data_IF_678021949211
#
_entry.id   IF_678021949211
#
_cell.length_a   1.000
_cell.length_b   1.000
_cell.length_c   1.000
_cell.angle_alpha   90.00
_cell.angle_beta   90.00
_cell.angle_gamma   90.00
#
_symmetry.space_group_name_H-M   'P 1'
#
loop_
_entity.id
_entity.type
_entity.pdbx_description
1 polymer ?
#
# COMPACT_ATOMS: atom_id res chain seq x y z
N UNK A 1 47.07 -24.37 4.57
CA UNK A 1 46.79 -25.14 3.46
C UNK A 1 45.56 -24.03 2.72
N UNK A 2 45.60 -24.34 1.46
CA UNK A 2 44.74 -23.32 0.62
C UNK A 2 43.11 -23.83 0.94
N UNK A 3 42.30 -23.25 1.41
CA UNK A 3 41.09 -23.23 1.07
C UNK A 3 40.18 -23.83 0.39
N UNK A 4 39.43 -24.77 0.03
CA UNK A 4 38.26 -25.23 -1.00
C UNK A 4 38.14 -23.82 -1.69
N UNK A 5 37.44 -22.04 -1.44
CA UNK A 5 37.37 -21.38 -1.77
C UNK A 5 38.44 -21.12 -2.56
N UNK A 6 39.61 -20.98 -2.29
CA UNK A 6 40.64 -20.56 -2.99
C UNK A 6 41.52 -21.12 -4.28
N UNK A 7 41.56 -22.38 -3.86
CA UNK A 7 41.35 -23.48 -4.79
C UNK A 7 40.20 -23.20 -6.45
N UNK A 8 39.21 -23.26 -5.98
CA UNK A 8 37.88 -23.08 -6.63
C UNK A 8 37.49 -21.85 -7.56
N UNK A 9 38.34 -20.81 -6.34
CA UNK A 9 38.02 -18.99 -7.05
C UNK A 9 39.21 -18.04 -7.09
N UNK A 10 39.22 -17.78 -8.64
CA UNK A 10 40.39 -16.97 -8.75
C UNK A 10 39.63 -15.65 -8.88
N UNK A 11 39.42 -14.83 -8.24
CA UNK A 11 39.10 -13.51 -7.69
C UNK A 11 39.54 -12.28 -9.13
N UNK A 12 38.83 -11.84 -9.47
CA UNK A 12 39.25 -10.55 -10.30
C UNK A 12 39.23 -9.44 -10.09
N UNK A 13 38.25 -9.09 -9.14
CA UNK A 13 37.59 -7.82 -8.72
C UNK A 13 36.93 -8.29 -7.75
N UNK A 14 36.16 -6.95 -6.65
CA UNK A 14 35.29 -6.63 -5.10
C UNK A 14 34.08 -6.40 -6.38
N UNK A 15 32.81 -7.12 -6.40
CA UNK A 15 31.68 -6.48 -6.16
C UNK A 15 30.89 -5.75 -5.82
N UNK A 16 30.31 -5.16 -6.50
CA UNK A 16 29.70 -3.90 -6.07
C UNK A 16 28.55 -4.10 -4.66
N UNK A 17 29.09 -2.97 -3.76
CA UNK A 17 28.41 -3.13 -2.28
C UNK A 17 26.98 -2.57 -1.76
N UNK A 18 26.88 -1.83 -2.71
CA UNK A 18 25.63 -0.88 -2.79
C UNK A 18 24.91 -1.38 -3.92
N UNK A 19 23.08 -1.93 -2.89
CA UNK A 19 22.29 -2.27 -4.06
C UNK A 19 21.72 -1.29 -4.64
N UNK A 20 21.13 -1.55 -6.44
CA UNK A 20 20.24 -0.67 -7.08
C UNK A 20 18.95 -0.81 -6.95
N UNK A 21 18.26 -2.07 -6.72
CA UNK A 21 16.78 -2.45 -6.32
C UNK A 21 16.11 -2.27 -5.00
N UNK A 22 16.49 -2.70 -3.87
CA UNK A 22 16.81 -2.68 -2.51
C UNK A 22 15.34 -2.17 -2.30
N UNK A 23 14.83 -3.19 -1.22
CA UNK A 23 13.50 -3.33 -0.87
C UNK A 23 13.33 -3.26 0.72
N UNK A 24 13.09 -2.39 1.36
CA UNK A 24 12.81 -3.36 2.79
C UNK A 24 11.03 -3.28 3.17
N UNK A 25 11.05 -4.06 4.05
CA UNK A 25 9.78 -3.99 4.61
C UNK A 25 9.56 -4.26 6.06
N UNK A 26 8.93 -3.50 6.78
CA UNK A 26 9.13 -3.33 8.03
C UNK A 26 7.91 -3.55 8.91
N UNK A 27 7.80 -4.75 9.51
CA UNK A 27 6.64 -5.64 10.02
C UNK A 27 7.50 -6.79 9.40
N UNK A 28 7.55 -8.08 10.16
CA UNK A 28 7.14 -9.33 9.47
C UNK A 28 5.68 -10.34 10.40
N UNK A 29 4.73 -9.49 10.25
CA UNK A 29 3.77 -9.79 10.67
C UNK A 29 2.89 -10.38 9.27
N UNK A 30 1.80 -11.37 8.71
CA UNK A 30 1.27 -11.58 8.22
C UNK A 30 1.17 -10.29 6.91
N UNK A 31 1.03 -9.28 6.39
CA UNK A 31 1.10 -8.69 5.83
C UNK A 31 2.32 -8.88 4.92
N UNK A 32 3.71 -7.70 6.23
CA UNK A 32 4.43 -8.12 5.92
C UNK A 32 5.53 -9.17 5.04
N UNK A 33 4.79 -10.38 5.86
CA UNK A 33 5.92 -11.62 5.05
C UNK A 33 4.90 -11.93 3.21
N UNK A 34 2.90 -11.33 3.37
CA UNK A 34 2.60 -11.50 2.05
C UNK A 34 3.13 -10.54 1.03
N UNK A 35 3.80 -9.35 1.37
CA UNK A 35 4.05 -8.00 0.72
C UNK A 35 5.70 -8.87 0.47
N UNK A 36 6.15 -9.50 1.23
CA UNK A 36 7.85 -9.66 0.82
C UNK A 36 8.06 -10.79 -0.03
N UNK A 37 7.07 -11.95 0.18
CA UNK A 37 6.96 -13.39 -0.49
C UNK A 37 6.21 -12.75 -2.10
N UNK A 38 5.71 -11.81 -2.21
CA UNK A 38 5.29 -10.95 -3.25
C UNK A 38 5.67 -10.41 -4.34
N UNK A 39 6.85 -9.59 -3.53
CA UNK A 39 8.07 -8.94 -4.37
C UNK A 39 9.35 -9.68 -4.81
N UNK A 40 9.45 -11.09 -4.24
CA UNK A 40 10.40 -12.27 -4.31
C UNK A 40 9.92 -12.60 -5.23
N UNK A 41 8.82 -13.16 -5.38
CA UNK A 41 8.18 -14.07 -6.30
C UNK A 41 8.36 -13.21 -8.06
N UNK A 42 7.88 -12.11 -7.83
CA UNK A 42 7.74 -10.72 -9.15
C UNK A 42 9.13 -10.32 -9.45
N UNK A 43 10.27 -10.81 -8.62
CA UNK A 43 11.84 -10.90 -8.88
C UNK A 43 11.83 -9.17 -8.95
N UNK A 44 11.19 -8.21 -7.98
CA UNK A 44 11.55 -6.85 -8.64
C UNK A 44 12.79 -6.33 -7.70
N UNK A 45 13.63 -6.74 -6.76
CA UNK A 45 14.45 -6.20 -5.82
C UNK A 45 16.04 -7.19 -6.26
N UNK A 46 17.23 -6.76 -5.97
CA UNK A 46 18.59 -7.24 -5.97
C UNK A 46 18.22 -7.66 -4.74
N UNK A 47 18.11 -6.76 -3.47
CA UNK A 47 18.61 -7.26 -2.15
C UNK A 47 16.77 -6.66 -1.44
N UNK A 48 16.00 -8.00 -0.84
CA UNK A 48 15.12 -7.70 0.14
C UNK A 48 16.20 -7.66 1.67
N UNK A 49 15.38 -6.59 2.44
CA UNK A 49 16.16 -6.26 3.96
C UNK A 49 14.57 -6.37 4.56
N UNK A 50 14.62 -7.08 6.01
CA UNK A 50 13.38 -6.96 6.53
C UNK A 50 13.68 -6.13 8.23
N UNK A 51 12.41 -5.59 8.69
CA UNK A 51 12.97 -5.13 10.11
C UNK A 51 11.30 -5.64 10.87
N UNK A 52 11.75 -5.67 12.19
CA UNK A 52 11.04 -5.88 13.43
C UNK A 52 11.70 -6.12 14.29
N UNK A 53 10.69 -5.63 15.58
CA UNK A 53 11.08 -5.80 17.00
C UNK A 53 11.45 -7.54 17.68
N UNK A 54 10.60 -8.29 17.13
CA UNK A 54 10.49 -9.53 17.46
C UNK A 54 11.72 -10.53 16.39
N UNK A 55 13.00 -10.46 17.23
CA UNK A 55 13.95 -10.46 17.26
C UNK A 55 14.44 -12.48 16.35
N UNK A 56 13.97 -13.39 17.38
CA UNK A 56 13.31 -14.70 17.03
C UNK A 56 12.69 -15.00 15.26
N UNK A 57 11.56 -14.23 15.59
CA UNK A 57 10.22 -14.18 14.32
C UNK A 57 10.92 -13.73 13.12
N UNK A 58 11.73 -12.77 13.71
CA UNK A 58 12.62 -12.29 12.33
C UNK A 58 13.54 -13.11 11.38
N UNK A 59 14.11 -13.84 12.57
CA UNK A 59 15.87 -14.45 12.19
C UNK A 59 14.63 -15.56 11.26
N UNK A 60 13.84 -16.04 11.85
CA UNK A 60 12.66 -17.71 11.45
C UNK A 60 12.30 -16.69 9.65
N UNK A 61 11.67 -16.01 9.66
CA UNK A 61 11.13 -15.73 8.66
C UNK A 61 11.93 -15.50 7.65
N UNK A 62 13.04 -14.73 7.86
CA UNK A 62 14.55 -14.32 7.44
C UNK A 62 15.48 -15.99 6.60
N UNK A 63 15.57 -16.66 7.50
CA UNK A 63 16.04 -17.76 7.00
C UNK A 63 14.93 -18.77 6.08
N UNK A 64 13.61 -18.77 6.42
CA UNK A 64 13.02 -19.21 5.63
C UNK A 64 12.71 -18.85 3.93
N UNK A 65 12.59 -17.54 3.87
CA UNK A 65 13.03 -17.17 2.95
C UNK A 65 14.34 -17.70 1.83
N UNK A 66 15.27 -17.41 2.76
CA UNK A 66 16.56 -17.46 2.32
C UNK A 66 17.08 -19.10 1.80
N UNK A 67 16.32 -20.54 2.57
CA UNK A 67 16.01 -21.33 1.97
C UNK A 67 15.25 -21.45 0.71
N UNK A 68 14.60 -20.59 0.56
CA UNK A 68 13.81 -20.62 -0.68
C UNK A 68 14.80 -19.70 -2.21
N UNK A 69 16.57 -19.57 -1.76
CA UNK A 69 16.54 -18.67 -2.79
C UNK A 69 16.99 -19.09 -4.17
N UNK A 70 17.49 -20.23 -4.30
CA UNK A 70 17.16 -21.11 -5.53
C UNK A 70 16.36 -21.12 -6.22
N UNK A 71 14.90 -20.81 -5.81
CA UNK A 71 13.79 -20.46 -6.65
C UNK A 71 13.37 -19.13 -6.87
N UNK A 72 14.57 -17.70 -6.52
CA UNK A 72 14.08 -16.35 -6.71
C UNK A 72 15.20 -15.71 -7.30
N UNK A 73 15.13 -15.40 -7.87
CA UNK A 73 16.06 -13.87 -8.79
C UNK A 73 16.90 -12.91 -7.97
N UNK A 74 16.20 -12.92 -6.68
CA UNK A 74 17.08 -12.16 -5.24
C UNK A 74 18.12 -12.55 -4.59
N UNK A 75 19.51 -11.71 -4.79
CA UNK A 75 20.37 -12.45 -4.48
C UNK A 75 20.76 -12.24 -3.01
N UNK A 76 20.04 -11.65 -2.57
CA UNK A 76 20.73 -11.34 -0.86
C UNK A 76 18.66 -10.64 -0.11
N UNK A 77 19.14 -11.85 0.67
CA UNK A 77 17.73 -11.72 2.03
C UNK A 77 18.44 -11.01 3.33
N UNK A 78 18.45 -9.97 3.72
CA UNK A 78 18.94 -10.22 4.93
C UNK A 78 17.64 -9.44 6.33
N UNK A 79 18.19 -9.56 7.30
CA UNK A 79 16.90 -9.22 8.53
C UNK A 79 17.60 -8.65 9.77
N UNK A 80 17.45 -7.71 9.97
CA UNK A 80 18.29 -7.11 11.86
C UNK A 80 16.78 -5.83 12.05
N UNK A 81 16.58 -5.95 13.54
CA UNK A 81 16.36 -5.37 14.18
C UNK A 81 16.87 -3.52 14.31
N UNK A 82 18.31 -3.35 13.74
CA UNK A 82 18.45 -2.23 13.79
C UNK A 82 18.16 -2.14 12.34
N UNK A 83 17.96 -0.91 12.28
CA UNK A 83 17.53 0.01 10.83
C UNK A 83 19.10 -0.02 9.68
N UNK A 84 20.14 -0.12 10.37
CA UNK A 84 21.28 -0.17 9.83
C UNK A 84 21.16 -0.95 8.31
N UNK A 85 20.16 -2.33 8.49
CA UNK A 85 20.33 -3.11 7.69
C UNK A 85 19.30 -2.47 6.29
N UNK A 86 18.48 -1.23 7.18
CA UNK A 86 17.77 -1.17 5.76
C UNK A 86 18.79 0.18 4.50
N UNK A 87 19.80 0.20 4.87
CA UNK A 87 20.53 1.35 4.06
C UNK A 87 19.79 0.76 3.22
N UNK A 88 20.31 2.22 2.09
CA UNK A 88 20.24 2.59 0.48
C UNK A 88 18.76 1.91 -0.04
N UNK A 89 17.55 1.50 0.62
CA UNK A 89 16.44 1.27 0.39
C UNK A 89 16.09 2.28 -0.90
N UNK A 90 15.29 1.80 -2.09
CA UNK A 90 14.30 2.61 -2.96
C UNK A 90 13.23 2.48 -2.51
N UNK A 91 12.32 1.55 -2.09
CA UNK A 91 11.26 1.63 -1.70
C UNK A 91 11.83 0.82 -0.12
N UNK A 92 10.74 1.72 1.16
CA UNK A 92 10.78 0.77 2.35
C UNK A 92 9.25 0.40 2.83
N UNK A 93 8.57 -0.31 2.74
CA UNK A 93 6.80 -0.76 2.86
C UNK A 93 6.82 -0.71 4.34
N UNK A 94 6.12 0.16 5.15
CA UNK A 94 5.48 -0.03 6.54
C UNK A 94 4.34 -0.66 6.69
N UNK A 95 4.35 -2.02 7.05
CA UNK A 95 3.37 -2.90 7.40
C UNK A 95 3.20 -2.80 8.95
N UNK A 96 4.33 -2.55 9.86
CA UNK A 96 4.36 -2.61 11.30
C UNK A 96 3.08 -1.16 12.14
N UNK A 97 2.16 -1.93 12.89
CA UNK A 97 1.47 -1.14 13.23
C UNK A 97 0.64 -2.24 14.91
N UNK A 98 -0.01 -1.51 15.60
CA UNK A 98 -1.02 -1.95 16.54
C UNK A 98 -2.02 -2.26 16.37
N UNK A 99 -2.64 -2.72 15.86
CA UNK A 99 -3.80 -3.55 16.05
C UNK A 99 -5.30 -2.64 17.24
N UNK A 100 -6.49 -2.77 16.26
CA UNK A 100 -7.22 -2.18 17.21
C UNK A 100 -8.08 -2.96 18.60
N UNK A 101 -7.92 -2.54 19.46
CA UNK A 101 -8.27 -3.38 20.34
C UNK A 101 -10.20 -3.32 20.56
N UNK A 102 -10.36 -4.40 21.70
CA UNK A 102 -12.23 -4.19 21.90
C UNK A 102 -12.54 -2.89 22.46
N UNK A 103 -13.87 -2.66 21.63
CA UNK A 103 -13.94 -0.87 22.67
C UNK A 103 -12.77 0.05 22.71
N UNK A 104 -11.96 0.23 21.38
CA UNK A 104 -10.94 1.49 21.35
C UNK A 104 -11.72 2.49 20.33
N UNK A 105 -11.24 3.06 20.96
CA UNK A 105 -11.81 4.72 20.21
C UNK A 105 -10.93 4.93 18.79
N UNK A 106 -11.06 5.18 17.44
CA UNK A 106 -10.22 4.77 15.97
C UNK A 106 -9.12 6.09 16.57
N UNK A 107 -9.62 7.20 17.65
CA UNK A 107 -8.28 8.34 17.95
C UNK A 107 -7.04 7.39 19.09
N UNK A 108 -7.69 6.81 19.74
CA UNK A 108 -6.49 6.18 20.16
C UNK A 108 -5.66 4.97 19.73
N UNK A 109 -6.22 4.18 19.09
CA UNK A 109 -5.31 3.28 17.79
C UNK A 109 -4.57 4.14 17.25
N UNK A 110 -4.87 5.59 16.74
CA UNK A 110 -3.88 6.48 15.88
C UNK A 110 -2.77 7.01 16.57
N UNK A 111 -3.45 7.18 17.88
CA UNK A 111 -2.75 7.91 18.66
C UNK A 111 -1.11 7.08 18.97
N UNK A 112 -1.77 5.50 19.53
CA UNK A 112 -0.80 4.61 19.21
C UNK A 112 0.06 3.94 18.70
N UNK A 113 -0.39 4.45 17.31
CA UNK A 113 0.57 4.11 16.17
C UNK A 113 1.21 4.95 15.64
N UNK A 114 0.82 6.56 16.17
CA UNK A 114 2.15 7.68 16.01
C UNK A 114 2.73 7.02 16.74
N UNK A 115 3.24 6.85 18.33
CA UNK A 115 4.18 6.32 19.29
C UNK A 115 5.27 5.13 18.69
N UNK A 116 4.34 3.96 17.47
CA UNK A 116 5.06 3.46 16.74
C UNK A 116 5.60 4.19 16.11
N UNK A 117 5.09 4.91 14.91
CA UNK A 117 5.50 5.65 13.71
C UNK A 117 6.67 6.61 13.97
N UNK A 118 6.81 7.31 15.12
CA UNK A 118 7.95 7.88 15.58
C UNK A 118 9.23 7.20 15.72
N UNK A 119 8.85 5.76 16.13
CA UNK A 119 10.80 5.01 16.10
C UNK A 119 10.79 4.84 14.75
N UNK A 120 10.10 4.23 13.96
CA UNK A 120 10.50 3.57 12.68
C UNK A 120 10.70 4.98 11.76
N UNK A 121 9.77 5.79 11.21
CA UNK A 121 9.53 6.79 10.12
C UNK A 121 11.25 7.91 10.41
N UNK A 122 11.66 7.88 11.65
CA UNK A 122 12.93 8.60 11.51
C UNK A 122 14.22 7.84 11.21
N UNK A 123 14.47 6.92 11.60
CA UNK A 123 14.85 5.28 11.74
C UNK A 123 15.36 4.99 9.93
N UNK A 124 14.01 4.88 9.02
CA UNK A 124 13.76 4.42 8.05
C UNK A 124 14.63 5.99 7.12
N UNK A 125 14.38 6.70 7.05
CA UNK A 125 14.65 8.73 6.31
C UNK A 125 16.25 8.51 6.98
N UNK A 126 16.97 8.05 8.00
CA UNK A 126 18.44 8.05 8.67
C UNK A 126 19.24 6.97 7.88
N UNK A 127 18.80 6.00 7.03
CA UNK A 127 19.39 5.21 6.55
C UNK A 127 19.62 4.94 4.74
N UNK A 128 18.24 5.64 4.87
CA UNK A 128 17.60 5.35 3.39
C UNK A 128 16.66 7.54 2.64
N UNK A 129 17.28 7.71 2.81
CA UNK A 129 17.14 9.25 2.82
C UNK A 129 16.32 10.07 1.30
N UNK A 130 16.88 8.74 0.36
CA UNK A 130 16.09 9.07 -0.93
C UNK A 130 15.25 8.22 -1.32
N UNK A 131 14.62 7.18 -0.28
CA UNK A 131 13.62 6.18 -0.98
C UNK A 131 11.87 6.94 -0.98
N UNK A 132 11.25 6.14 -1.50
CA UNK A 132 10.01 5.92 -1.41
C UNK A 132 9.27 5.19 -0.21
N UNK A 133 8.57 5.76 0.74
CA UNK A 133 7.84 5.38 1.86
C UNK A 133 6.61 4.62 1.45
N UNK A 134 5.99 3.50 1.10
CA UNK A 134 4.89 3.19 0.92
C UNK A 134 4.30 1.84 1.92
N UNK A 135 3.27 3.26 2.51
CA UNK A 135 2.42 2.71 3.75
C UNK A 135 1.56 1.88 3.69
N UNK A 136 1.76 0.61 4.17
CA UNK A 136 0.08 -0.09 4.45
C UNK A 136 -0.33 -0.19 5.85
N UNK A 137 0.12 -0.28 6.53
CA UNK A 137 0.09 0.01 8.36
C UNK A 137 -1.24 0.86 8.16
N UNK A 138 -2.24 0.34 9.11
CA UNK A 138 -4.21 1.04 9.18
C UNK A 138 -3.93 1.92 10.20
N UNK A 139 -4.86 3.16 10.45
CA UNK A 139 -5.56 3.67 9.88
C UNK A 139 -4.79 4.15 8.39
N UNK A 140 -4.44 3.74 7.01
CA UNK A 140 -3.26 3.95 6.34
C UNK A 140 -3.33 5.26 5.92
N UNK A 141 -4.67 5.67 5.59
CA UNK A 141 -4.61 7.56 4.96
C UNK A 141 -4.05 8.33 5.80
N UNK A 142 -4.33 7.96 7.21
CA UNK A 142 -4.29 8.52 8.87
C UNK A 142 -2.73 8.32 8.75
N UNK A 143 -2.19 7.58 8.63
CA UNK A 143 -0.76 6.94 9.16
C UNK A 143 0.23 7.57 7.89
N UNK A 144 -0.25 7.93 6.73
CA UNK A 144 0.05 8.23 5.80
C UNK A 144 1.09 9.77 6.02
N UNK A 145 -0.60 10.40 6.16
CA UNK A 145 -0.21 11.57 6.84
C UNK A 145 0.83 12.04 8.01
N UNK A 146 0.86 10.97 8.85
CA UNK A 146 1.96 11.06 10.32
C UNK A 146 3.28 10.62 9.52
N UNK A 147 3.43 9.59 8.63
CA UNK A 147 4.41 9.26 8.19
C UNK A 147 5.35 10.55 7.27
N UNK A 148 4.22 11.30 6.26
CA UNK A 148 4.90 12.61 5.54
C UNK A 148 5.42 13.56 6.64
N UNK A 149 4.70 13.68 8.02
CA UNK A 149 5.09 14.88 8.87
C UNK A 149 6.48 14.26 9.56
N UNK A 150 6.32 13.14 10.01
CA UNK A 150 7.64 12.72 11.23
C UNK A 150 8.61 12.59 9.99
N UNK A 151 8.95 12.12 8.19
CA UNK A 151 9.71 12.01 8.18
C UNK A 151 10.54 13.05 7.62
N UNK A 152 9.63 14.19 7.10
CA UNK A 152 9.82 15.23 6.14
C UNK A 152 10.31 15.32 4.86
N UNK A 153 9.91 14.10 4.60
CA UNK A 153 10.28 13.76 3.27
C UNK A 153 8.76 14.61 1.77
N UNK A 154 8.89 14.98 1.15
CA UNK A 154 8.66 15.88 0.07
C UNK A 154 7.35 14.13 -0.43
N UNK A 155 6.23 15.48 -0.62
CA UNK A 155 4.77 14.59 -0.59
C UNK A 155 4.75 13.36 -1.61
N UNK A 156 5.34 13.74 -2.77
CA UNK A 156 5.97 12.51 -3.73
C UNK A 156 6.52 11.38 -3.56
N UNK A 157 7.00 11.05 -2.11
CA UNK A 157 7.48 10.07 -2.04
C UNK A 157 7.33 9.51 -0.71
N UNK A 158 5.69 9.57 -0.03
CA UNK A 158 5.32 9.17 0.73
C UNK A 158 3.99 8.67 0.39
N UNK A 159 3.87 7.64 0.17
CA UNK A 159 2.55 7.32 -0.71
C UNK A 159 1.69 5.87 0.63
N UNK A 160 0.59 6.20 0.26
CA UNK A 160 -0.63 4.89 0.99
C UNK A 160 -1.01 3.95 0.20
N UNK A 161 -0.87 3.10 0.70
CA UNK A 161 -1.82 1.95 -0.57
C UNK A 161 -3.21 1.97 -0.85
N UNK A 162 -3.77 2.91 0.21
CA UNK A 162 -5.27 3.50 0.10
C UNK A 162 -6.00 2.26 -0.68
N UNK A 163 -6.49 2.72 -1.38
CA UNK A 163 -7.82 1.98 -2.34
C UNK A 163 -7.10 0.99 -3.23
N UNK A 164 -5.88 0.86 -3.63
CA UNK A 164 -5.65 0.47 -4.34
C UNK A 164 -6.11 -1.31 -4.76
N UNK A 165 -6.28 -1.97 -3.10
CA UNK A 165 -6.79 -2.74 -2.96
C UNK A 165 -8.46 -2.98 -3.32
N UNK A 166 -9.00 -1.79 -2.47
CA UNK A 166 -10.37 -1.82 -2.55
C UNK A 166 -10.60 -1.78 -4.45
N UNK A 167 -10.07 -1.24 -5.04
CA UNK A 167 -10.28 -0.66 -6.67
C UNK A 167 -10.31 -2.42 -6.82
N UNK A 168 -9.19 -3.14 -6.59
CA UNK A 168 -8.89 -4.47 -7.29
C UNK A 168 -10.46 -5.45 -6.54
N UNK A 169 -10.48 -5.24 -5.54
CA UNK A 169 -11.98 -6.12 -4.98
C UNK A 169 -13.03 -5.50 -5.47
N UNK A 170 -13.19 -4.56 -6.37
CA UNK A 170 -14.34 -3.78 -6.73
C UNK A 170 -14.13 -4.21 -8.29
N UNK A 171 -13.49 -4.60 -8.88
CA UNK A 171 -12.92 -5.29 -10.00
C UNK A 171 -13.31 -6.77 -10.15
N UNK A 172 -13.00 -7.28 -9.11
CA UNK A 172 -13.37 -8.65 -8.93
C UNK A 172 -15.01 -9.02 -8.90
N UNK A 173 -15.43 -7.96 -7.73
CA UNK A 173 -16.89 -8.39 -7.98
C UNK A 173 -17.57 -8.04 -8.96
N UNK A 174 -17.25 -7.09 -9.81
CA UNK A 174 -17.79 -6.28 -10.85
C UNK A 174 -17.66 -8.03 -12.13
N UNK A 175 -16.03 -8.57 -12.18
CA UNK A 175 -15.75 -9.97 -13.25
C UNK A 175 -16.76 -10.33 -12.84
N UNK A 176 -17.08 -11.12 -11.47
CA UNK A 176 -18.21 -12.26 -11.26
C UNK A 176 -19.82 -11.84 -11.44
N UNK A 177 -19.63 -10.92 -11.66
CA UNK A 177 -21.05 -10.41 -12.06
C UNK A 177 -21.75 -10.62 -13.64
N UNK A 178 -20.22 -10.20 -14.41
CA UNK A 178 -19.93 -9.84 -15.85
C UNK A 178 -19.72 -11.35 -16.64
N UNK A 179 -18.96 -12.06 -15.91
CA UNK A 179 -18.12 -12.95 -16.23
C UNK A 179 -16.29 -13.15 -16.98
N UNK A 180 -16.26 -11.65 -16.94
CA UNK A 180 -15.08 -11.19 -17.60
C UNK A 180 -13.74 -10.71 -16.86
N UNK A 181 -12.60 -11.41 -16.88
CA UNK A 181 -11.27 -11.48 -15.98
C UNK A 181 -11.40 -9.94 -15.66
N UNK A 182 -10.93 -9.18 -14.35
CA UNK A 182 -11.11 -8.43 -13.65
C UNK A 182 -10.13 -7.25 -14.21
N UNK A 183 -9.11 -7.51 -14.93
CA UNK A 183 -8.37 -7.08 -15.82
C UNK A 183 -8.82 -6.04 -16.96
N UNK A 184 -10.14 -6.78 -17.39
CA UNK A 184 -10.97 -6.08 -18.58
C UNK A 184 -12.06 -5.19 -18.16
N UNK A 185 -12.43 -5.34 -16.64
CA UNK A 185 -13.22 -4.43 -16.25
C UNK A 185 -12.77 -3.22 -15.09
N UNK A 186 -13.17 -2.75 -15.40
CA UNK A 186 -12.68 -1.26 -15.29
C UNK A 186 -13.74 -0.02 -14.14
N UNK A 187 -12.88 -0.04 -12.56
CA UNK A 187 -14.09 1.01 -12.20
C UNK A 187 -13.36 1.38 -10.89
N UNK A 188 -13.35 2.50 -10.38
CA UNK A 188 -12.50 3.23 -9.43
C UNK A 188 -13.23 2.97 -7.12
N UNK A 189 -12.16 2.52 -6.84
CA UNK A 189 -12.67 2.96 -5.62
C UNK A 189 -11.62 3.72 -5.15
N UNK A 190 -12.01 5.07 -4.40
CA UNK A 190 -11.44 6.17 -4.08
C UNK A 190 -11.63 6.71 -2.69
N UNK A 191 -11.01 7.66 -1.99
CA UNK A 191 -11.78 8.35 -0.82
C UNK A 191 -10.33 7.51 0.83
N UNK A 192 -10.79 7.22 1.40
CA UNK A 192 -10.89 6.31 2.88
C UNK A 192 -10.57 5.20 2.18
N UNK A 193 -9.56 4.96 2.45
CA UNK A 193 -9.73 2.98 2.75
C UNK A 193 -10.13 2.44 3.87
N UNK A 194 -11.89 2.28 3.79
CA UNK A 194 -12.42 2.19 4.62
C UNK A 194 -13.59 2.04 4.20
N UNK A 195 -14.59 2.23 5.16
CA UNK A 195 -16.12 2.42 5.18
C UNK A 195 -16.74 3.98 4.87
N UNK A 196 -16.02 4.85 4.93
CA UNK A 196 -16.18 6.30 3.73
C UNK A 196 -15.61 5.91 2.18
N UNK A 197 -15.13 4.87 1.96
CA UNK A 197 -14.93 4.61 0.71
C UNK A 197 -15.90 4.89 -0.59
N UNK A 198 -15.93 5.42 -1.53
CA UNK A 198 -16.34 6.08 -2.63
C UNK A 198 -16.24 5.45 -4.02
N UNK A 199 -17.22 4.62 -4.33
CA UNK A 199 -17.20 3.78 -6.01
C UNK A 199 -17.71 4.87 -6.70
N UNK A 200 -17.02 5.14 -7.60
CA UNK A 200 -16.98 5.88 -9.30
C UNK A 200 -18.06 5.36 -10.12
N UNK A 201 -19.44 5.33 -9.75
CA UNK A 201 -20.25 4.50 -10.99
C UNK A 201 -20.06 5.50 -11.79
N UNK A 202 -19.58 6.41 -12.03
CA UNK A 202 -19.60 7.39 -13.21
C UNK A 202 -18.36 6.54 -14.15
N UNK A 203 -17.75 6.11 -13.73
CA UNK A 203 -16.06 5.61 -14.60
C UNK A 203 -16.67 4.39 -14.91
N UNK A 204 -17.37 3.47 -14.41
CA UNK A 204 -17.39 2.23 -14.85
C UNK A 204 -17.48 1.63 -16.04
N UNK A 205 -16.85 0.86 -16.38
CA UNK A 205 -16.97 0.56 -17.99
C UNK A 205 -16.33 -0.88 -18.29
N UNK A 206 -16.87 -1.51 -19.35
CA UNK A 206 -15.83 -2.38 -20.19
C UNK A 206 -15.42 -2.21 -21.33
N UNK A 207 -14.33 -2.45 -21.43
CA UNK A 207 -13.85 -1.74 -23.18
C UNK A 207 -14.40 0.08 -23.58
N UNK A 208 -14.38 0.80 -22.94
CA UNK A 208 -15.00 1.75 -22.97
C UNK A 208 -16.69 1.98 -22.93
N UNK A 209 -17.16 1.26 -23.00
CA UNK A 209 -18.77 0.97 -22.57
C UNK A 209 -18.74 1.54 -21.10
N UNK A 210 -19.99 2.55 -21.20
CA UNK A 210 -19.82 2.94 -19.45
C UNK A 210 -21.20 2.10 -19.00
N UNK A 211 -21.12 1.25 -18.00
CA UNK A 211 -22.28 0.99 -17.28
C UNK A 211 -23.70 1.82 -16.97
N UNK A 212 -23.08 2.98 -16.42
CA UNK A 212 -24.08 3.47 -15.84
C UNK A 212 -25.14 4.45 -17.29
N UNK A 213 -24.47 4.64 -18.22
CA UNK A 213 -25.29 4.45 -19.23
C UNK A 213 -26.61 3.59 -20.24
N UNK A 214 -25.79 2.47 -19.83
CA UNK A 214 -26.64 1.38 -20.04
C UNK A 214 -27.54 1.15 -18.91
N UNK A 215 -27.20 1.13 -17.65
CA UNK A 215 -28.31 1.30 -15.75
C UNK A 215 -28.18 2.63 -15.94
N UNK A 216 -28.67 3.86 -16.07
CA UNK A 216 -28.67 5.13 -15.52
C UNK A 216 -29.11 4.92 -14.01
N UNK A 217 -29.89 4.14 -13.54
CA UNK A 217 -30.18 4.13 -12.04
C UNK A 217 -29.01 3.36 -11.30
N UNK A 218 -27.80 2.57 -11.64
CA UNK A 218 -26.27 2.03 -11.45
C UNK A 218 -25.62 2.64 -9.92
N UNK A 219 -25.82 2.05 -9.08
CA UNK A 219 -25.22 3.21 -8.02
C UNK A 219 -26.24 3.51 -6.69
N UNK A 220 -27.09 3.50 -7.54
CA UNK A 220 -28.53 4.01 -6.41
C UNK A 220 -29.21 3.26 -5.61
N UNK A 221 -30.10 3.62 -5.20
CA UNK A 221 -31.47 2.54 -4.33
C UNK A 221 -32.55 2.19 -5.44
N UNK A 222 -32.59 2.75 -6.68
CA UNK A 222 -33.44 2.52 -7.42
C UNK A 222 -33.11 1.70 -8.84
N UNK A 223 -31.87 1.10 -8.25
CA UNK A 223 -31.26 0.54 -8.90
C UNK A 223 -32.10 -0.99 -9.27
N UNK A 224 -32.83 -1.95 -10.04
CA UNK A 224 -33.36 -3.39 -9.79
C UNK A 224 -32.44 -4.29 -9.69
N UNK A 225 -31.15 -4.07 -9.85
CA UNK A 225 -30.02 -4.98 -10.35
C UNK A 225 -29.20 -4.68 -8.88
N UNK A 226 -29.41 -3.61 -7.81
CA UNK A 226 -28.32 -3.36 -7.18
C UNK A 226 -27.01 -3.35 -7.02
N UNK A 227 -26.30 -2.75 -7.79
CA UNK A 227 -25.32 -2.85 -8.31
C UNK A 227 -24.05 -2.22 -7.02
N UNK A 228 -25.11 -0.89 -6.39
CA UNK A 228 -24.68 -0.65 -5.04
C UNK A 228 -24.18 -2.10 -3.86
N UNK A 229 -24.84 -2.62 -4.06
CA UNK A 229 -23.74 -4.17 -3.47
C UNK A 229 -22.82 -4.58 -3.48
N UNK A 230 -21.92 -4.43 -4.66
CA UNK A 230 -20.59 -4.85 -4.92
C UNK A 230 -20.15 -3.90 -4.11
N UNK A 231 -20.20 -2.36 -4.26
CA UNK A 231 -19.32 -1.85 -3.13
C UNK A 231 -19.28 -2.00 -1.60
N UNK A 232 -20.79 -2.32 -0.81
CA UNK A 232 -20.92 -2.91 -0.21
C UNK A 232 -20.15 -4.07 0.45
N UNK A 233 -20.09 -5.03 -0.35
CA UNK A 233 -18.93 -6.12 -0.15
C UNK A 233 -17.94 -5.65 -0.36
N UNK A 234 -17.43 -4.55 -1.15
CA UNK A 234 -15.63 -4.17 -1.14
C UNK A 234 -15.38 -3.77 0.63
N UNK A 235 -16.31 -3.08 1.39
CA UNK A 235 -15.87 -2.33 2.21
C UNK A 235 -16.07 -3.70 3.23
N UNK A 236 -17.11 -4.66 2.88
CA UNK A 236 -17.37 -5.62 4.00
C UNK A 236 -16.19 -6.59 4.07
N UNK A 237 -15.37 -7.01 2.83
CA UNK A 237 -14.69 -7.46 2.63
C UNK A 237 -13.31 -7.84 3.57
N UNK A 238 -13.05 -7.29 3.87
CA UNK A 238 -11.47 -7.13 4.89
C UNK A 238 -12.30 -7.52 6.35
N UNK A 239 -13.75 -7.31 6.79
CA UNK A 239 -14.23 -7.62 7.76
C UNK A 239 -14.67 -9.32 7.98
N UNK A 240 -15.05 -9.58 7.05
CA UNK A 240 -15.69 -11.03 6.41
C UNK A 240 -14.99 -11.81 6.12
N UNK A 241 -13.47 -11.96 5.11
CA UNK A 241 -12.17 -12.20 5.70
C UNK A 241 -11.39 -12.73 7.00
N UNK A 242 -11.51 -11.38 7.89
CA UNK A 242 -10.70 -11.28 8.94
C UNK A 242 -11.48 -12.11 9.93
N UNK A 243 -13.37 -12.34 9.85
CA UNK A 243 -13.51 -13.08 10.56
C UNK A 243 -13.69 -14.21 10.29
N UNK A 244 -13.37 -14.99 8.94
CA UNK A 244 -13.62 -16.29 8.26
C UNK A 244 -11.88 -16.84 8.80
N UNK A 245 -10.82 -15.95 8.98
CA UNK A 245 -9.18 -16.70 8.81
C UNK A 245 -8.53 -15.78 9.54
N UNK A 246 -9.64 -15.06 10.77
CA UNK A 246 -8.27 -14.09 11.91
C UNK A 246 -7.52 -12.78 11.24
N UNK A 247 -7.24 -12.93 9.73
CA UNK A 247 -6.33 -11.90 9.27
C UNK A 247 -6.99 -11.77 7.53
N UNK A 248 -6.37 -10.29 7.36
CA UNK A 248 -5.95 -10.19 5.96
C UNK A 248 -4.80 -10.21 5.39
N UNK A 249 -3.91 -11.08 3.97
CA UNK A 249 -2.72 -10.96 3.55
C UNK A 249 -2.42 -11.22 2.35
N UNK A 250 -2.75 -12.10 1.55
CA UNK A 250 -2.81 -11.81 0.77
C UNK A 250 -2.61 -11.20 -1.07
N UNK A 251 -4.61 -10.72 -0.67
CA UNK A 251 -4.49 -9.68 -1.43
C UNK A 251 -4.03 -8.28 -1.28
N UNK A 252 -3.77 -7.92 -0.37
CA UNK A 252 -3.23 -6.80 0.26
C UNK A 252 -1.05 -6.67 -0.40
N UNK A 253 -0.46 -8.19 -0.22
CA UNK A 253 0.93 -8.37 -0.49
C UNK A 253 0.94 -8.22 -2.08
N UNK A 254 -0.07 -8.50 -2.84
CA UNK A 254 -0.13 -8.81 -4.02
C UNK A 254 -0.16 -6.94 -4.84
N UNK A 255 -1.05 -6.33 -4.02
CA UNK A 255 -1.14 -4.76 -4.39
C UNK A 255 -0.01 -4.25 -4.16
N UNK A 256 0.71 -4.22 -2.63
CA UNK A 256 1.61 -3.89 -2.74
C UNK A 256 3.17 -4.02 -3.59
N UNK A 257 2.81 -5.50 -3.89
CA UNK A 257 3.95 -5.86 -4.95
C UNK A 257 3.88 -5.02 -6.70
N UNK A 258 2.39 -4.65 -7.03
CA UNK A 258 2.21 -4.06 -7.87
C UNK A 258 2.49 -2.72 -7.87
N UNK A 259 2.04 -1.62 -6.90
CA UNK A 259 2.42 -0.54 -6.09
C UNK A 259 4.09 -0.22 -6.85
N UNK A 260 4.96 -1.14 -6.31
CA UNK A 260 6.30 -1.99 -6.11
C UNK A 260 6.90 -1.93 -7.33
N UNK A 261 6.06 -2.65 -7.82
CA UNK A 261 6.68 -3.28 -9.51
C UNK A 261 6.51 -1.64 -10.56
N UNK A 262 5.89 -0.60 -10.52
CA UNK A 262 5.89 0.53 -10.74
C UNK A 262 6.13 1.24 -10.39
N UNK A 263 6.57 1.83 -9.40
CA UNK A 263 7.36 2.35 -8.82
C UNK A 263 9.33 1.81 -9.28
N UNK A 264 9.44 0.91 -9.47
CA UNK A 264 10.38 0.05 -9.67
C UNK A 264 11.23 0.10 -10.75
N UNK A 265 10.17 -0.38 -11.78
CA UNK A 265 10.04 -0.44 -13.21
C UNK A 265 10.04 1.08 -13.82
N UNK A 266 9.60 2.26 -13.55
CA UNK A 266 9.44 3.32 -13.52
C UNK A 266 8.15 3.60 -14.72
N UNK A 267 7.28 2.54 -14.42
CA UNK A 267 5.87 2.77 -15.69
C UNK A 267 4.96 3.45 -15.77
N UNK A 268 4.90 4.98 -14.94
CA UNK A 268 4.09 5.80 -14.99
C UNK A 268 2.19 4.64 -15.10
N UNK A 269 2.13 4.05 -14.37
CA UNK A 269 0.99 3.39 -14.47
C UNK A 269 0.02 4.09 -13.40
N UNK A 270 -1.03 4.46 -13.58
CA UNK A 270 -2.44 4.91 -12.84
C UNK A 270 -2.84 3.90 -11.34
N UNK A 271 -2.94 4.75 -10.44
CA UNK A 271 -2.91 3.83 -9.17
C UNK A 271 -3.86 4.28 -8.07
N UNK A 272 -5.06 3.84 -7.69
CA UNK A 272 -5.58 4.54 -6.82
C UNK A 272 -5.04 4.69 -4.95
N UNK A 273 -4.01 5.44 -4.86
CA UNK A 273 -3.14 5.13 -3.32
C UNK A 273 -3.50 6.71 -2.66
N UNK A 274 -3.44 6.49 -1.50
CA UNK A 274 -3.52 7.81 -0.41
C UNK A 274 -2.16 8.38 -1.06
N UNK A 275 -2.57 10.44 -1.03
CA UNK A 275 -2.10 11.03 -1.20
C UNK A 275 -2.52 12.22 -0.79
N UNK A 276 -1.83 13.44 -0.64
CA UNK A 276 -1.87 14.82 -0.06
C UNK A 276 -3.12 15.15 -0.98
N UNK A 277 -4.56 15.53 -0.62
CA UNK A 277 -5.12 16.17 -1.67
C UNK A 277 -6.06 17.61 -0.82
N UNK A 278 -5.46 17.74 -0.64
CA UNK A 278 -5.49 19.43 -0.40
C UNK A 278 -5.67 20.29 -1.94
N UNK A 279 -6.63 21.29 -2.07
CA UNK A 279 -6.58 22.03 -3.13
C UNK A 279 -8.15 21.18 -4.01
N UNK A 280 -8.03 19.96 -4.54
CA UNK A 280 -8.49 19.18 -5.39
C UNK A 280 -10.28 18.88 -4.21
N UNK A 281 -11.20 19.00 -5.61
CA UNK A 281 -12.33 18.83 -4.87
C UNK A 281 -12.97 19.51 -3.98
N UNK A 282 -12.12 20.45 -3.67
CA UNK A 282 -12.90 21.94 -2.91
C UNK A 282 -12.77 21.32 -1.22
N UNK A 283 -11.60 20.67 -1.74
CA UNK A 283 -11.10 20.11 0.21
C UNK A 283 -9.71 20.83 0.19
N UNK A 284 -9.60 21.46 1.79
CA UNK A 284 -8.90 22.30 1.96
C UNK A 284 -7.71 22.29 2.83
N UNK A 285 -8.45 21.19 3.36
CA UNK A 285 -7.34 20.68 4.56
C UNK A 285 -6.13 19.38 4.35
N UNK A 286 -5.41 19.65 5.26
CA UNK A 286 -3.90 18.65 4.94
C UNK A 286 -4.47 17.38 4.83
N UNK A 287 -5.46 16.22 4.37
CA UNK A 287 -5.62 15.41 4.35
C UNK A 287 -4.93 14.61 3.58
N UNK A 288 -4.62 13.09 3.67
CA UNK A 288 -4.46 11.92 2.58
C UNK A 288 -5.28 11.17 2.91
N UNK A 289 -5.78 10.94 1.25
CA UNK A 289 -7.02 9.71 0.67
C UNK A 289 -6.92 9.18 -0.20
N UNK A 290 -7.34 8.66 -1.12
CA UNK A 290 -7.27 7.50 -2.67
C UNK A 290 -7.25 8.40 -3.29
N UNK A 291 -6.57 9.01 -4.57
CA UNK A 291 -7.23 9.11 -5.86
C UNK A 291 -6.48 8.32 -6.91
N UNK A 292 -7.15 8.50 -7.65
CA UNK A 292 -6.09 7.80 -9.16
C UNK A 292 -5.01 8.45 -9.74
N UNK A 293 -3.35 8.03 -8.89
CA UNK A 293 -2.41 8.82 -9.04
C UNK A 293 -1.08 8.22 -10.15
N UNK A 294 -0.66 8.82 -10.87
CA UNK A 294 0.92 8.54 -11.68
C UNK A 294 1.92 8.02 -10.68
N UNK A 295 2.17 6.68 -10.80
CA UNK A 295 3.09 6.30 -9.76
C UNK A 295 4.25 6.06 -11.02
N UNK A 296 5.88 6.30 -10.70
CA UNK A 296 7.18 6.53 -11.32
C UNK A 296 8.10 6.13 -10.14
N UNK A 297 9.40 5.70 -10.55
CA UNK A 297 10.60 5.79 -10.27
C UNK A 297 11.16 7.22 -9.01
N UNK A 298 9.84 8.09 -9.15
CA UNK A 298 9.97 9.32 -8.14
C UNK A 298 8.90 9.28 -7.21
N UNK A 299 8.21 7.78 -7.43
CA UNK A 299 7.15 8.11 -6.30
C UNK A 299 5.85 8.53 -7.26
N UNK A 300 5.00 9.22 -6.90
CA UNK A 300 3.67 10.23 -7.35
C UNK A 300 4.36 11.31 -8.00
N UNK A 301 3.72 11.25 -9.16
CA UNK A 301 4.39 12.27 -10.24
C UNK A 301 2.89 13.14 -10.44
N UNK A 302 1.99 12.83 -10.50
CA UNK A 302 0.81 13.66 -10.83
C UNK A 302 -0.51 12.55 -10.61
N UNK A 303 -1.75 13.74 -9.89
CA UNK A 303 -2.84 12.97 -9.80
C UNK A 303 -4.01 13.46 -10.86
N UNK A 304 -4.61 12.27 -11.04
CA UNK A 304 -5.70 12.53 -12.33
C UNK A 304 -7.18 13.03 -12.22
N UNK A 305 -7.35 14.09 -12.31
CA UNK A 305 -8.50 14.99 -12.34
C UNK A 305 -10.00 14.15 -13.17
N UNK A 306 -10.14 13.70 -11.95
CA UNK A 306 -11.21 12.40 -12.76
C UNK A 306 -12.76 13.92 -12.94
N UNK A 307 -13.47 13.29 -13.46
CA UNK A 307 -14.65 14.21 -13.36
C UNK A 307 -15.95 13.52 -13.06
N UNK A 308 -15.51 13.51 -11.72
CA UNK A 308 -16.71 13.07 -10.65
C UNK A 308 -18.38 13.79 -10.73
N UNK A 309 -19.11 13.33 -10.41
CA UNK A 309 -20.61 13.48 -10.23
C UNK A 309 -20.83 14.05 -9.33
N UNK A 310 -21.62 15.02 -8.94
CA UNK A 310 -21.81 16.15 -7.34
C UNK A 310 -21.81 15.42 -6.42
N UNK A 311 -22.89 13.93 -6.38
CA UNK A 311 -23.11 13.01 -5.60
C UNK A 311 -21.59 12.25 -5.64
N UNK A 312 -20.76 12.07 -5.93
CA UNK A 312 -18.94 11.58 -5.64
C UNK A 312 -18.46 12.32 -5.10
N UNK A 313 -18.59 13.81 -5.54
CA UNK A 313 -17.73 14.63 -5.05
C UNK A 313 -18.42 14.49 -3.70
N UNK A 314 -19.45 14.96 -3.71
CA UNK A 314 -20.26 15.18 -2.26
C UNK A 314 -19.62 13.96 -0.77
N UNK A 315 -20.00 12.38 -1.43
CA UNK A 315 -19.05 11.69 -0.54
C UNK A 315 -17.71 11.55 -0.51
N UNK A 316 -17.21 12.32 -1.52
CA UNK A 316 -15.95 12.10 -1.59
C UNK A 316 -14.77 13.61 -0.34
N UNK A 317 -15.89 14.42 -0.41
CA UNK A 317 -15.68 15.38 0.55
C UNK A 317 -15.84 14.85 2.20
N UNK A 318 -16.86 14.08 2.32
CA UNK A 318 -17.56 13.61 3.53
C UNK A 318 -16.49 12.56 4.22
N UNK A 319 -15.76 11.91 3.09
CA UNK A 319 -14.47 11.10 3.15
C UNK A 319 -13.75 11.59 3.99
N UNK A 320 -12.93 12.70 3.18
CA UNK A 320 -12.02 13.53 3.78
C UNK A 320 -12.18 14.40 5.15
N UNK A 321 -13.91 14.69 5.57
CA UNK A 321 -14.29 15.10 6.84
C UNK A 321 -14.17 14.44 7.71
N UNK A 322 -14.43 13.18 7.26
CA UNK A 322 -14.03 12.14 8.23
C UNK A 322 -12.35 11.86 9.15
N UNK A 323 -11.67 11.91 7.82
CA UNK A 323 -10.33 11.54 8.20
C UNK A 323 -9.74 12.70 9.02
N UNK A 324 -9.97 14.62 8.47
CA UNK A 324 -9.88 15.25 9.14
C UNK A 324 -10.17 15.12 10.54
N UNK A 325 -11.17 15.40 11.03
CA UNK A 325 -12.19 14.94 12.65
C UNK A 325 -10.94 13.95 13.71
N UNK A 326 -10.37 13.17 12.52
CA UNK A 326 -9.43 12.22 13.55
C UNK A 326 -7.92 12.97 13.35
N UNK A 327 -7.31 13.36 12.39
CA UNK A 327 -6.45 13.96 11.96
C UNK A 327 -5.62 15.12 12.54
N UNK A 328 -6.70 16.11 13.09
CA UNK A 328 -6.67 16.99 13.61
C UNK A 328 -6.49 17.38 15.42
N UNK A 329 -6.56 16.13 15.70
CA UNK A 329 -6.47 15.90 17.37
C UNK A 329 -5.40 15.05 17.36
N UNK A 330 -4.45 14.69 16.45
CA UNK A 330 -3.51 13.71 16.64
C UNK A 330 -2.64 15.11 17.39
N UNK A 331 -1.83 14.49 17.91
CA UNK A 331 -1.09 15.40 19.27
C UNK A 331 0.81 14.73 19.11
N UNK A 332 1.62 15.88 18.89
CA UNK A 332 3.07 15.37 19.23
C UNK A 332 3.75 14.59 17.79
N UNK A 333 3.18 15.59 16.45
CA UNK A 333 3.34 15.58 15.07
C UNK A 333 4.71 15.91 14.94
#
# INVERSE_FOLDING_TARGET
MATVKDQLISPIAEGAKVPNNKITVVGVGQVGMAAAISVLGKGLCDELALVDVMEDRLKGEMMDLQHGSVFLHTHKIVADKDYAVTANSKIVVLTAGVRQQEGESRLNLVQRNVNVFKNIVPQVVKYSPNCIILVVSNPVDILTYITWKLSGLPKNRVIGSGCNLDTARFRYLMSERLGIHPSSCHGWILGEHGDSSVAVWSGMNVAGVSLQELNPAMGTDKDPENWKEIHKQVVASAYEVIKLKGYTNWAIGFSVADLCETILKNLYRVHSVATLVKGMYGIQNEVFLSLPSVLSASGLTSVINQKLKDDEVSQLRKSADTLWDVQKDIKDL
#
